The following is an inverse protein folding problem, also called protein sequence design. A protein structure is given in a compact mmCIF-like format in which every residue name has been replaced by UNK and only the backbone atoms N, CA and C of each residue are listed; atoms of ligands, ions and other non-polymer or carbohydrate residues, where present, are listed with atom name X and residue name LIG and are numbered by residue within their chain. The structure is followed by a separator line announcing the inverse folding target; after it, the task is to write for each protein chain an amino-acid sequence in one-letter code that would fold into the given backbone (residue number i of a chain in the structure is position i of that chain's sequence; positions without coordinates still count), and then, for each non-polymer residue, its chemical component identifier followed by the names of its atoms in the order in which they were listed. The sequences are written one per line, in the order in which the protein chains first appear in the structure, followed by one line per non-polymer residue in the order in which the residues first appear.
data_IF_313327171239
#
_entry.id   IF_313327171239
#
_cell.length_a   1.000
_cell.length_b   1.000
_cell.length_c   1.000
_cell.angle_alpha   90.00
_cell.angle_beta   90.00
_cell.angle_gamma   90.00
#
_symmetry.space_group_name_H-M   'P 1'
#
loop_
_entity.id
_entity.type
_entity.pdbx_description
1 polymer ?
#
# COMPACT_ATOMS: atom_id res chain seq x y z
N UNK A 1 54.57 -47.62 -57.28
CA UNK A 1 55.04 -47.59 -56.18
C UNK A 1 53.73 -47.21 -55.42
N UNK A 2 52.96 -47.23 -55.00
CA UNK A 2 51.40 -46.52 -54.00
C UNK A 2 52.05 -47.62 -52.84
N UNK A 3 52.18 -46.56 -52.10
CA UNK A 3 52.05 -46.78 -50.54
C UNK A 3 51.03 -46.50 -50.34
N UNK A 4 49.94 -47.55 -49.25
CA UNK A 4 48.52 -47.37 -48.97
C UNK A 4 48.89 -46.94 -47.41
N UNK A 5 48.83 -45.93 -46.97
CA UNK A 5 48.53 -45.77 -45.06
C UNK A 5 47.36 -46.26 -44.79
N UNK A 6 47.48 -47.33 -44.09
CA UNK A 6 46.70 -47.80 -43.43
C UNK A 6 46.00 -46.56 -42.12
N UNK A 7 44.67 -46.62 -42.68
CA UNK A 7 44.22 -45.43 -40.91
C UNK A 7 43.97 -46.48 -39.86
N UNK A 8 44.81 -46.57 -38.88
CA UNK A 8 44.49 -47.47 -37.56
C UNK A 8 43.32 -47.18 -36.67
N UNK A 9 42.15 -47.57 -36.81
CA UNK A 9 41.03 -47.10 -35.88
C UNK A 9 41.45 -47.57 -34.32
N UNK A 10 41.78 -46.66 -33.23
CA UNK A 10 42.15 -47.01 -32.54
C UNK A 10 40.98 -47.39 -31.50
N UNK A 11 40.14 -48.12 -31.15
CA UNK A 11 39.32 -48.30 -30.48
C UNK A 11 39.49 -48.09 -28.81
N UNK A 12 38.76 -47.65 -27.78
CA UNK A 12 38.70 -47.34 -26.70
C UNK A 12 38.84 -48.19 -26.01
N UNK A 13 39.73 -48.03 -24.81
CA UNK A 13 40.35 -49.29 -23.74
C UNK A 13 38.59 -49.28 -22.42
N UNK A 14 38.40 -50.16 -22.42
CA UNK A 14 37.59 -50.13 -20.97
C UNK A 14 37.89 -49.24 -19.86
N UNK A 15 39.39 -48.93 -19.70
CA UNK A 15 39.53 -47.76 -19.07
C UNK A 15 38.86 -46.23 -19.47
N UNK A 16 38.88 -46.44 -20.76
CA UNK A 16 38.72 -44.98 -21.30
C UNK A 16 37.12 -44.90 -21.15
N UNK A 17 36.63 -45.93 -21.81
CA UNK A 17 35.07 -45.86 -21.57
C UNK A 17 34.44 -45.36 -20.18
N UNK A 18 35.04 -46.34 -19.56
CA UNK A 18 34.72 -45.94 -18.01
C UNK A 18 35.04 -44.77 -17.35
N UNK A 19 36.22 -43.66 -17.77
CA UNK A 19 35.98 -42.61 -17.37
C UNK A 19 34.80 -41.17 -17.88
N UNK A 20 34.73 -41.73 -19.39
CA UNK A 20 33.59 -40.51 -20.39
C UNK A 20 32.19 -41.45 -19.40
N UNK A 21 32.04 -42.26 -19.01
CA UNK A 21 30.99 -42.70 -18.59
C UNK A 21 30.43 -41.97 -16.74
N UNK A 22 31.68 -42.02 -16.35
CA UNK A 22 31.75 -41.14 -14.97
C UNK A 22 31.56 -39.92 -15.43
N UNK A 23 32.35 -38.86 -15.94
CA UNK A 23 32.42 -38.05 -16.57
C UNK A 23 31.22 -37.41 -17.00
N UNK A 24 30.38 -38.17 -17.84
CA UNK A 24 29.25 -38.06 -18.08
C UNK A 24 28.10 -38.20 -17.23
N UNK A 25 28.17 -38.79 -16.43
CA UNK A 25 27.10 -38.77 -15.06
C UNK A 25 27.44 -38.16 -13.68
N UNK A 26 28.75 -37.33 -14.17
CA UNK A 26 29.10 -35.78 -13.12
C UNK A 26 28.34 -34.78 -13.65
N UNK A 27 28.63 -34.89 -14.53
CA UNK A 27 27.76 -33.74 -15.29
C UNK A 27 26.31 -33.54 -15.76
N UNK A 28 25.59 -34.84 -15.88
CA UNK A 28 23.77 -34.82 -15.46
C UNK A 28 24.14 -35.05 -14.24
N UNK A 29 24.65 -35.33 -12.99
CA UNK A 29 23.56 -35.22 -11.92
C UNK A 29 23.91 -33.15 -11.45
N UNK A 30 25.54 -32.72 -11.98
CA UNK A 30 25.94 -31.04 -12.04
C UNK A 30 24.33 -30.27 -12.70
N UNK A 31 23.93 -30.97 -13.81
CA UNK A 31 23.13 -30.26 -14.55
C UNK A 31 21.87 -30.35 -13.57
N UNK A 32 21.32 -31.97 -13.31
CA UNK A 32 20.32 -31.72 -12.50
C UNK A 32 20.13 -30.91 -10.57
N UNK A 33 20.93 -30.73 -10.21
CA UNK A 33 21.80 -30.15 -9.41
C UNK A 33 21.33 -28.79 -9.58
N UNK A 34 21.77 -28.28 -10.27
CA UNK A 34 21.28 -27.04 -11.16
C UNK A 34 19.76 -26.27 -11.82
N UNK A 35 19.35 -28.00 -12.26
CA UNK A 35 17.97 -27.64 -12.00
C UNK A 35 16.65 -26.96 -10.88
N UNK A 36 17.40 -28.21 -9.87
CA UNK A 36 16.90 -28.31 -8.73
C UNK A 36 17.33 -27.63 -7.51
N UNK A 37 18.21 -26.59 -7.63
CA UNK A 37 18.57 -25.72 -6.80
C UNK A 37 17.70 -24.30 -7.26
N UNK A 38 16.99 -23.83 -6.08
CA UNK A 38 15.79 -22.52 -6.34
C UNK A 38 16.69 -22.01 -7.34
N UNK A 39 16.07 -21.18 -8.52
CA UNK A 39 16.85 -20.05 -9.70
C UNK A 39 16.81 -19.07 -8.12
N UNK A 40 18.24 -18.75 -8.97
CA UNK A 40 18.45 -17.06 -8.29
C UNK A 40 17.31 -16.39 -7.98
N UNK A 41 16.95 -15.62 -7.32
CA UNK A 41 15.94 -14.82 -6.66
C UNK A 41 16.09 -13.83 -8.06
N UNK A 42 14.88 -13.78 -8.91
CA UNK A 42 14.89 -12.22 -10.00
C UNK A 42 14.58 -11.08 -8.93
N UNK A 43 14.90 -10.53 -9.05
CA UNK A 43 14.65 -9.03 -8.04
C UNK A 43 13.38 -8.30 -8.99
N UNK A 44 13.11 -7.84 -8.26
CA UNK A 44 11.79 -7.40 -8.71
C UNK A 44 12.28 -6.09 -9.34
N UNK A 45 11.85 -5.83 -10.81
CA UNK A 45 12.13 -5.04 -11.60
C UNK A 45 11.25 -3.75 -11.40
N UNK A 46 11.80 -2.33 -10.81
CA UNK A 46 11.00 -1.55 -10.96
C UNK A 46 11.30 -0.16 -12.04
N UNK A 47 9.97 0.26 -12.79
CA UNK A 47 10.64 1.37 -14.31
C UNK A 47 9.90 2.75 -13.96
N UNK A 48 10.25 3.51 -14.83
CA UNK A 48 9.69 4.77 -14.61
C UNK A 48 8.37 5.15 -15.30
N UNK A 49 6.65 5.70 -14.78
CA UNK A 49 6.27 5.36 -15.67
C UNK A 49 5.50 6.98 -16.26
N UNK A 50 5.74 7.79 -15.00
CA UNK A 50 5.93 9.21 -14.86
C UNK A 50 6.40 9.73 -14.21
N UNK A 51 6.91 11.37 -14.44
CA UNK A 51 7.99 12.39 -13.44
C UNK A 51 7.39 13.36 -13.68
N UNK A 52 8.59 14.22 -12.56
CA UNK A 52 8.03 15.83 -12.46
C UNK A 52 6.86 16.18 -12.05
N UNK A 53 6.44 15.30 -10.86
CA UNK A 53 5.09 15.23 -9.77
C UNK A 53 5.57 16.10 -9.00
N UNK A 54 4.77 16.45 -7.86
CA UNK A 54 4.89 17.68 -6.70
C UNK A 54 4.68 16.84 -5.84
N UNK A 55 4.87 15.98 -5.02
CA UNK A 55 4.13 14.98 -3.88
C UNK A 55 3.34 14.22 -4.17
N UNK A 56 3.63 13.52 -4.94
CA UNK A 56 2.31 12.65 -5.69
C UNK A 56 1.90 11.47 -4.46
N UNK A 57 0.56 11.69 -3.89
CA UNK A 57 0.28 10.91 -2.49
C UNK A 57 -0.27 9.20 -2.67
N UNK A 58 -1.21 9.36 -3.69
CA UNK A 58 -1.52 8.18 -4.03
C UNK A 58 -1.91 8.28 -5.83
N UNK A 59 -2.66 7.17 -5.85
CA UNK A 59 -2.56 6.37 -7.11
C UNK A 59 -4.11 5.37 -7.64
N UNK A 60 -4.96 6.28 -8.60
CA UNK A 60 -6.46 5.62 -8.42
C UNK A 60 -6.09 4.56 -10.13
N UNK A 61 -7.11 3.64 -10.31
CA UNK A 61 -7.15 3.05 -11.59
C UNK A 61 -8.54 3.20 -12.36
N UNK A 62 -9.36 3.53 -13.10
CA UNK A 62 -10.29 3.58 -13.97
C UNK A 62 -10.36 2.17 -14.46
N UNK A 63 -11.86 1.17 -14.39
CA UNK A 63 -12.06 0.26 -15.63
C UNK A 63 -11.45 0.00 -16.77
N UNK A 64 -11.32 1.49 -17.53
CA UNK A 64 -10.32 1.53 -18.80
C UNK A 64 -8.91 1.19 -18.97
N UNK A 65 -8.60 1.35 -17.48
CA UNK A 65 -7.23 1.71 -17.70
C UNK A 65 -6.46 2.93 -16.52
N UNK A 66 -7.33 4.21 -17.03
CA UNK A 66 -6.56 5.60 -17.25
C UNK A 66 -5.92 5.68 -16.13
N UNK A 67 -5.01 6.58 -15.65
CA UNK A 67 -4.42 6.13 -13.94
C UNK A 67 -4.49 7.56 -13.87
N UNK A 68 -4.90 8.09 -12.23
CA UNK A 68 -5.14 9.01 -11.65
C UNK A 68 -4.20 8.90 -10.74
N UNK A 69 -3.43 10.27 -10.36
CA UNK A 69 -2.76 10.53 -9.71
C UNK A 69 -3.06 12.06 -8.68
N UNK A 70 -3.04 11.66 -7.09
CA UNK A 70 -3.09 13.09 -6.33
C UNK A 70 -2.00 13.46 -5.77
N UNK A 71 -1.60 14.65 -6.16
CA UNK A 71 -0.38 15.94 -5.88
C UNK A 71 -0.90 16.59 -4.19
N UNK A 72 -0.29 16.41 -3.60
CA UNK A 72 -0.63 16.62 -2.36
C UNK A 72 -0.74 18.53 -2.54
N UNK A 73 -0.32 19.07 -3.02
CA UNK A 73 -0.62 20.48 -3.16
C UNK A 73 -2.07 20.59 -3.69
N UNK A 74 -3.36 20.07 -4.22
CA UNK A 74 -4.56 19.80 -4.09
C UNK A 74 -4.22 19.94 -5.88
N UNK A 75 -3.85 19.04 -6.55
CA UNK A 75 -3.97 18.52 -7.87
C UNK A 75 -4.68 16.99 -7.91
N UNK A 76 -5.44 16.72 -9.32
CA UNK A 76 -5.53 15.33 -9.52
C UNK A 76 -5.46 15.41 -11.06
N UNK A 77 -4.03 14.42 -11.32
CA UNK A 77 -3.75 14.50 -12.55
C UNK A 77 -4.80 13.11 -13.28
N UNK A 78 -5.00 12.90 -14.13
CA UNK A 78 -5.65 12.24 -14.99
C UNK A 78 -5.03 11.69 -16.38
N UNK A 79 -3.98 10.55 -16.43
CA UNK A 79 -3.33 9.71 -17.63
C UNK A 79 -3.98 8.80 -18.56
N UNK A 80 -3.84 8.80 -19.84
CA UNK A 80 -4.49 7.35 -20.42
C UNK A 80 -4.24 6.45 -19.88
N UNK A 81 -3.11 5.92 -19.38
CA UNK A 81 -2.89 4.35 -18.81
C UNK A 81 -1.64 4.55 -17.67
N UNK A 82 -1.34 3.50 -16.84
CA UNK A 82 0.13 3.17 -16.32
C UNK A 82 0.84 3.21 -16.90
N UNK A 83 0.90 3.20 -18.36
CA UNK A 83 1.98 3.02 -19.27
C UNK A 83 2.92 3.96 -19.73
N UNK A 84 4.14 3.52 -19.24
CA UNK A 84 5.71 4.61 -18.84
C UNK A 84 5.14 5.65 -20.29
N UNK A 85 5.93 7.18 -20.45
CA UNK A 85 5.04 8.19 -20.80
C UNK A 85 3.63 8.43 -21.51
N UNK A 86 2.73 7.68 -20.65
CA UNK A 86 1.43 7.73 -20.63
C UNK A 86 1.31 9.19 -20.93
N UNK A 87 0.21 9.51 -21.80
CA UNK A 87 -0.13 11.37 -22.25
C UNK A 87 -1.43 11.87 -21.23
N UNK A 88 -0.70 12.69 -20.52
CA UNK A 88 -1.82 13.81 -19.52
C UNK A 88 -3.22 13.87 -20.21
N UNK A 89 -4.09 13.62 -19.63
CA UNK A 89 -5.61 13.78 -20.43
C UNK A 89 -5.98 14.74 -20.07
N UNK A 90 -5.74 15.24 -18.29
CA UNK A 90 -6.78 16.42 -17.78
C UNK A 90 -5.72 16.39 -15.97
N UNK A 91 -5.76 17.68 -15.67
CA UNK A 91 -5.79 18.10 -14.41
C UNK A 91 -6.72 18.37 -13.61
N UNK A 92 -7.18 18.35 -12.65
CA UNK A 92 -8.20 18.99 -11.74
C UNK A 92 -7.57 19.83 -10.95
N UNK A 93 -8.08 21.14 -10.17
CA UNK A 93 -7.17 21.56 -8.93
C UNK A 93 -8.69 21.59 -7.96
N UNK A 94 -8.01 21.13 -6.71
CA UNK A 94 -9.55 20.91 -5.15
C UNK A 94 -9.31 22.28 -5.17
N UNK A 95 -10.12 23.36 -4.57
CA UNK A 95 -10.05 24.71 -3.78
C UNK A 95 -9.52 24.15 -2.81
N UNK A 96 -9.48 25.37 -2.17
CA UNK A 96 -8.77 25.53 -0.55
C UNK A 96 -8.23 24.43 0.16
N UNK A 97 -7.33 23.54 -0.33
CA UNK A 97 -6.67 22.14 0.04
C UNK A 97 -5.45 23.09 0.96
N UNK A 98 -5.82 22.59 2.18
CA UNK A 98 -4.67 23.21 2.65
C UNK A 98 -3.25 22.06 3.04
N UNK A 99 -2.34 22.77 2.58
CA UNK A 99 -0.62 22.27 2.13
C UNK A 99 -0.15 22.53 3.89
N UNK A 100 -0.20 21.75 4.85
CA UNK A 100 0.89 22.19 6.26
C UNK A 100 1.40 20.86 6.46
N UNK A 101 2.68 20.32 6.64
CA UNK A 101 3.22 19.18 6.91
C UNK A 101 3.11 18.40 6.15
N UNK A 102 1.98 17.53 6.93
CA UNK A 102 0.83 16.09 6.09
C UNK A 102 0.33 16.26 5.50
N UNK A 103 -0.26 17.45 5.82
CA UNK A 103 -1.89 17.65 5.17
C UNK A 103 -1.72 17.79 3.46
N UNK A 104 -3.13 18.00 2.77
CA UNK A 104 -2.98 18.21 1.52
C UNK A 104 -3.97 17.92 0.89
N UNK A 105 -3.61 17.83 -0.38
CA UNK A 105 -4.82 16.59 -1.00
C UNK A 105 -4.39 14.77 -0.81
N UNK A 106 -4.73 13.67 -0.67
CA UNK A 106 -4.13 12.91 -0.15
C UNK A 106 -4.86 11.63 -0.63
N UNK A 107 -5.26 10.75 -0.36
CA UNK A 107 -6.02 9.34 -1.01
C UNK A 107 -7.00 9.64 -2.24
N UNK A 108 -7.16 8.58 -2.74
CA UNK A 108 -8.02 7.88 -4.30
C UNK A 108 -8.39 7.20 -4.54
N UNK A 109 -9.74 7.05 -4.37
CA UNK A 109 -10.51 5.89 -4.71
C UNK A 109 -10.85 6.08 -6.26
N UNK A 110 -11.51 5.14 -7.05
CA UNK A 110 -11.88 4.90 -8.16
C UNK A 110 -12.91 3.61 -8.35
N UNK A 111 -14.05 3.72 -8.83
CA UNK A 111 -15.00 2.53 -8.91
C UNK A 111 -16.16 3.21 -9.90
N UNK A 112 -15.64 2.72 -11.03
CA UNK A 112 -16.43 2.93 -12.50
C UNK A 112 -16.21 4.40 -12.62
N UNK A 113 -17.17 5.04 -12.73
CA UNK A 113 -16.80 6.47 -12.99
C UNK A 113 -16.77 7.67 -12.37
N UNK A 114 -17.04 6.79 -11.32
CA UNK A 114 -16.75 7.82 -9.40
C UNK A 114 -15.36 7.76 -9.14
N UNK A 115 -15.16 9.27 -9.09
CA UNK A 115 -13.66 9.38 -8.36
C UNK A 115 -13.97 9.79 -7.21
N UNK A 116 -13.40 9.36 -5.90
CA UNK A 116 -13.42 9.23 -4.61
C UNK A 116 -11.93 10.01 -4.14
N UNK A 117 -11.60 11.50 -3.51
CA UNK A 117 -10.56 11.81 -2.88
C UNK A 117 -11.01 12.33 -1.18
N UNK A 118 -9.74 12.27 -0.73
CA UNK A 118 -9.62 12.49 0.65
C UNK A 118 -8.79 13.90 1.08
N UNK A 119 -9.22 15.31 1.30
CA UNK A 119 -8.13 16.35 1.24
C UNK A 119 -8.30 16.85 2.71
N UNK A 120 -7.45 17.73 2.86
CA UNK A 120 -7.23 18.51 4.28
C UNK A 120 -7.71 19.59 3.86
N UNK A 121 -8.79 20.32 4.12
CA UNK A 121 -9.11 21.56 3.77
C UNK A 121 -9.73 22.64 4.24
N UNK A 122 -9.09 24.28 4.18
CA UNK A 122 -9.77 25.07 4.45
C UNK A 122 -11.01 25.15 4.66
N UNK A 123 -12.60 25.68 5.73
CA UNK A 123 -13.29 25.65 5.41
C UNK A 123 -14.03 27.24 6.39
N UNK A 124 -12.94 27.90 6.30
CA UNK A 124 -13.49 29.18 6.67
C UNK A 124 -12.80 29.52 7.83
N UNK A 125 -13.44 28.63 8.74
CA UNK A 125 -13.42 28.93 10.19
C UNK A 125 -12.84 27.61 10.70
N UNK A 126 -12.58 26.75 10.39
CA UNK A 126 -12.17 25.30 10.51
C UNK A 126 -11.47 24.54 9.45
N UNK A 127 -10.24 23.84 10.19
CA UNK A 127 -9.51 23.01 9.27
C UNK A 127 -10.30 21.42 9.15
N UNK A 128 -10.83 21.00 8.15
CA UNK A 128 -11.12 19.61 8.41
C UNK A 128 -10.58 18.64 7.40
N UNK A 129 -10.85 17.63 7.58
CA UNK A 129 -10.49 16.35 6.33
C UNK A 129 -11.28 16.33 5.84
N UNK A 130 -12.06 15.74 4.20
CA UNK A 130 -13.02 15.72 3.80
C UNK A 130 -13.34 14.98 2.82
N UNK A 131 -14.17 14.26 2.60
CA UNK A 131 -14.23 12.90 1.67
C UNK A 131 -15.20 13.99 0.36
N UNK A 132 -14.58 13.96 -0.80
CA UNK A 132 -14.97 14.50 -1.93
C UNK A 132 -15.55 13.66 -2.93
N UNK A 133 -16.11 13.98 -3.83
CA UNK A 133 -16.18 12.92 -4.68
C UNK A 133 -16.76 13.45 -6.05
N UNK A 134 -16.57 13.06 -7.38
CA UNK A 134 -16.43 13.81 -8.86
C UNK A 134 -16.62 12.33 -9.54
N UNK A 135 -17.34 12.61 -10.91
CA UNK A 135 -17.36 11.51 -12.14
C UNK A 135 -16.35 11.99 -13.28
N UNK A 136 -15.74 10.78 -13.33
CA UNK A 136 -14.59 10.78 -14.51
C UNK A 136 -15.15 10.83 -15.73
N UNK A 137 -15.10 11.75 -17.17
CA UNK A 137 -15.55 11.38 -18.16
C UNK A 137 -15.24 10.60 -18.95
N UNK A 138 -15.49 10.23 -20.27
CA UNK A 138 -14.74 9.45 -21.29
C UNK A 138 -13.55 10.35 -21.91
N UNK A 139 -13.93 11.39 -22.04
CA UNK A 139 -12.37 12.09 -22.19
C UNK A 139 -11.24 12.76 -21.27
N UNK A 140 -11.47 11.93 -19.86
CA UNK A 140 -10.76 11.74 -19.27
C UNK A 140 -10.88 13.30 -18.23
N UNK A 141 -11.70 14.07 -18.36
CA UNK A 141 -12.20 14.78 -17.32
C UNK A 141 -12.49 14.72 -16.76
N UNK A 142 -12.29 15.45 -15.27
CA UNK A 142 -13.62 15.29 -13.86
C UNK A 142 -14.52 16.43 -14.28
N UNK A 143 -15.50 16.12 -13.08
CA UNK A 143 -16.57 16.73 -12.63
C UNK A 143 -15.77 18.16 -11.39
N UNK A 144 -16.51 18.81 -11.14
CA UNK A 144 -16.50 19.70 -9.88
C UNK A 144 -16.84 18.47 -8.82
N UNK A 145 -15.59 18.27 -7.83
CA UNK A 145 -15.84 17.93 -6.76
C UNK A 145 -16.56 18.42 -5.60
N UNK A 146 -17.41 17.20 -5.27
CA UNK A 146 -18.56 17.67 -4.20
C UNK A 146 -18.23 16.94 -3.16
N UNK A 147 -18.78 17.50 -1.64
CA UNK A 147 -18.43 16.83 -0.23
C UNK A 147 -19.73 15.65 -0.27
N UNK A 148 -18.81 14.24 0.05
CA UNK A 148 -19.88 13.12 0.49
C UNK A 148 -19.92 13.72 2.03
N UNK A 149 -20.81 13.60 2.62
CA UNK A 149 -21.60 14.02 4.02
C UNK A 149 -21.43 12.36 5.00
N UNK A 150 -20.42 12.11 5.16
CA UNK A 150 -20.15 11.51 6.25
C UNK A 150 -19.83 11.57 7.75
N UNK A 151 -19.98 12.78 7.92
CA UNK A 151 -19.81 13.31 9.60
C UNK A 151 -18.31 14.35 9.34
N UNK A 152 -18.17 15.09 10.58
CA UNK A 152 -16.92 15.86 10.18
C UNK A 152 -15.83 15.07 11.12
N UNK A 153 -14.30 15.47 10.68
CA UNK A 153 -13.08 15.04 10.83
C UNK A 153 -12.51 16.07 11.08
N UNK A 154 -12.40 16.04 12.07
CA UNK A 154 -11.10 17.30 12.43
C UNK A 154 -9.91 17.01 11.86
N UNK A 155 -9.08 18.14 10.69
CA UNK A 155 -7.94 18.53 10.04
C UNK A 155 -6.75 19.03 11.28
N UNK A 156 -5.67 18.78 11.00
CA UNK A 156 -4.55 19.04 11.06
C UNK A 156 -3.47 18.90 10.36
N UNK A 157 -1.82 19.38 10.69
CA UNK A 157 -0.79 19.70 10.45
C UNK A 157 -0.08 18.23 9.99
N UNK A 158 -0.68 16.75 10.99
CA UNK A 158 -0.20 15.96 11.32
C UNK A 158 -1.24 14.90 11.50
N UNK A 159 -0.98 13.33 11.13
CA UNK A 159 -2.07 12.73 11.45
C UNK A 159 -3.29 12.81 11.04
N UNK A 160 -3.19 12.72 9.50
CA UNK A 160 -4.56 12.99 8.52
C UNK A 160 -5.48 11.72 8.40
N UNK A 161 -4.22 10.73 8.17
CA UNK A 161 -4.34 9.23 7.63
C UNK A 161 -5.01 9.36 6.01
N UNK A 162 -6.27 9.47 5.75
CA UNK A 162 -7.17 9.40 4.24
C UNK A 162 -5.90 8.34 3.15
N UNK A 163 -5.96 7.36 3.95
CA UNK A 163 -6.00 5.92 3.08
C UNK A 163 -7.31 6.19 2.26
N UNK A 164 -7.59 5.64 1.55
CA UNK A 164 -8.94 5.63 0.45
C UNK A 164 -9.25 4.53 -0.40
N UNK A 165 -9.71 3.55 -0.19
CA UNK A 165 -10.35 1.93 -1.26
C UNK A 165 -11.62 1.58 -1.35
N UNK A 166 -12.29 1.06 -2.26
CA UNK A 166 -13.42 0.47 -2.62
C UNK A 166 -12.90 -0.72 -2.50
N UNK A 167 -14.27 -1.76 -1.54
CA UNK A 167 -14.16 -3.20 -1.64
C UNK A 167 -14.67 -3.86 -2.86
N UNK A 168 -14.41 -5.23 -2.68
CA UNK A 168 -15.90 -6.15 -4.08
C UNK A 168 -16.88 -6.00 -3.39
N UNK A 169 -17.45 -5.27 -2.74
CA UNK A 169 -18.87 -4.88 -2.32
C UNK A 169 -19.15 -3.75 -2.76
N UNK A 170 -18.75 -2.90 -3.17
CA UNK A 170 -18.94 -1.26 -2.94
C UNK A 170 -18.81 -0.90 -2.12
N UNK A 171 -17.90 -1.05 -1.21
CA UNK A 171 -18.17 -0.17 0.08
C UNK A 171 -16.86 0.61 0.34
N UNK A 172 -17.09 2.15 0.35
CA UNK A 172 -15.95 2.66 0.30
C UNK A 172 -15.41 3.11 1.81
N UNK A 173 -14.05 2.62 1.79
CA UNK A 173 -13.15 2.60 3.27
C UNK A 173 -12.57 3.46 3.34
N UNK A 174 -12.32 4.39 4.67
CA UNK A 174 -11.56 5.60 4.76
C UNK A 174 -10.73 5.61 6.14
N UNK A 175 -9.25 5.84 6.13
CA UNK A 175 -8.66 5.70 7.24
C UNK A 175 -8.70 6.87 7.62
N UNK A 176 -8.79 7.47 8.94
CA UNK A 176 -8.64 9.03 9.60
C UNK A 176 -8.00 9.04 10.96
N UNK A 177 -6.71 9.89 11.12
CA UNK A 177 -5.49 9.77 11.69
C UNK A 177 -6.18 10.66 13.00
N UNK A 178 -5.77 10.24 14.49
CA UNK A 178 -5.87 11.15 15.47
C UNK A 178 -6.14 12.95 15.05
N UNK A 179 -5.19 13.34 14.15
CA UNK A 179 -5.56 14.86 14.19
C UNK A 179 -4.29 15.76 14.82
N UNK A 180 -3.20 14.17 15.40
CA UNK A 180 -2.15 14.65 16.54
C UNK A 180 -2.55 15.24 18.13
N UNK A 181 -4.19 14.94 18.29
CA UNK A 181 -4.94 15.59 19.49
C UNK A 181 -3.99 15.36 20.80
N UNK A 182 -3.69 15.98 21.43
CA UNK A 182 -3.11 15.82 23.15
C UNK A 182 -3.93 14.09 22.94
N UNK A 183 -3.59 13.80 23.90
CA UNK A 183 -3.91 12.42 24.61
C UNK A 183 -5.95 12.56 25.16
N UNK A 184 -5.45 13.54 26.10
CA UNK A 184 -6.62 13.46 26.87
C UNK A 184 -7.70 14.53 26.14
N UNK A 185 -7.91 14.86 24.62
CA UNK A 185 -8.58 15.43 23.89
C UNK A 185 -8.50 14.17 22.19
N UNK A 186 -7.58 13.30 22.49
CA UNK A 186 -8.02 12.12 21.30
C UNK A 186 -9.16 11.64 21.46
N UNK A 187 -10.08 11.66 20.10
CA UNK A 187 -10.63 11.01 19.52
C UNK A 187 -10.77 9.67 19.19
N UNK A 188 -9.34 9.15 19.42
CA UNK A 188 -9.51 7.65 18.63
C UNK A 188 -10.41 6.67 19.28
N UNK A 189 -10.37 6.97 20.94
CA UNK A 189 -10.97 5.55 21.72
C UNK A 189 -12.84 6.28 21.57
N UNK A 190 -13.21 7.04 21.36
CA UNK A 190 -14.83 7.48 20.81
C UNK A 190 -15.08 7.05 19.91
N UNK A 191 -16.56 6.57 19.65
CA UNK A 191 -16.98 6.04 18.56
C UNK A 191 -18.04 6.71 17.96
N UNK A 192 -18.52 7.89 18.57
CA UNK A 192 -18.97 8.57 18.19
C UNK A 192 -18.10 9.90 17.64
N UNK A 193 -16.85 9.55 17.16
CA UNK A 193 -16.24 11.05 16.65
C UNK A 193 -15.62 9.85 15.89
N UNK A 194 -14.76 10.63 14.43
CA UNK A 194 -14.42 10.42 13.12
C UNK A 194 -13.10 10.65 12.86
N UNK A 195 -12.15 10.45 13.85
CA UNK A 195 -10.82 10.90 14.10
C UNK A 195 -10.33 9.38 14.65
N UNK A 196 -9.09 8.90 14.67
CA UNK A 196 -8.76 7.96 15.04
C UNK A 196 -9.47 6.69 14.46
N UNK A 197 -9.95 6.78 13.42
CA UNK A 197 -10.97 5.80 12.92
C UNK A 197 -10.23 5.04 11.53
N UNK A 198 -10.74 3.37 11.22
CA UNK A 198 -11.27 2.99 9.89
C UNK A 198 -12.73 3.22 9.74
N UNK A 199 -13.08 4.15 8.75
CA UNK A 199 -14.56 4.45 8.32
C UNK A 199 -14.83 3.17 7.34
N UNK A 200 -15.87 3.00 7.33
CA UNK A 200 -16.49 1.84 5.80
C UNK A 200 -18.09 2.75 5.73
N UNK A 201 -18.17 3.41 4.57
CA UNK A 201 -19.59 3.87 4.12
C UNK A 201 -20.06 3.45 2.63
N UNK A 202 -21.12 3.47 2.26
CA UNK A 202 -21.73 3.35 0.72
C UNK A 202 -21.12 4.38 0.24
N UNK A 203 -21.07 4.26 -1.15
CA UNK A 203 -20.12 5.24 -2.54
C UNK A 203 -21.44 6.40 -2.31
N UNK A 204 -22.54 6.70 -2.08
CA UNK A 204 -23.05 7.89 -1.65
C UNK A 204 -22.96 8.40 -0.23
N UNK A 205 -22.38 7.65 1.02
CA UNK A 205 -21.65 8.37 1.76
C UNK A 205 -23.14 7.91 2.76
N UNK A 206 -23.64 6.67 2.67
CA UNK A 206 -25.03 6.35 3.93
C UNK A 206 -24.29 5.07 4.33
N UNK A 207 -25.10 4.82 5.48
CA UNK A 207 -24.04 4.24 6.39
C UNK A 207 -24.51 2.64 6.33
N UNK A 208 -23.74 1.60 6.05
CA UNK A 208 -24.06 -0.22 5.91
C UNK A 208 -24.56 -0.46 7.05
N UNK A 209 -25.66 -1.47 7.18
CA UNK A 209 -26.60 -1.49 8.07
C UNK A 209 -26.01 -2.34 9.05
N UNK A 210 -24.97 -3.35 8.67
CA UNK A 210 -24.07 -3.80 9.25
C UNK A 210 -22.55 -3.17 10.03
N UNK A 211 -23.05 -2.17 9.72
CA UNK A 211 -21.68 -1.31 10.70
C UNK A 211 -21.93 -1.52 12.39
N UNK A 212 -20.72 -1.93 12.58
CA UNK A 212 -20.47 -2.39 14.00
C UNK A 212 -21.46 -1.35 15.26
N UNK A 213 -20.85 0.15 14.85
CA UNK A 213 -21.58 1.32 15.88
C UNK A 213 -22.62 1.66 15.06
N UNK A 214 -23.27 1.22 14.39
CA UNK A 214 -24.31 2.09 13.48
C UNK A 214 -24.12 3.78 12.75
N UNK A 215 -23.03 3.71 13.03
CA UNK A 215 -22.32 5.16 12.51
C UNK A 215 -21.37 4.55 11.47
N UNK A 216 -20.71 5.59 10.73
CA UNK A 216 -19.40 5.42 9.64
C UNK A 216 -18.11 4.45 10.43
N UNK A 217 -17.56 4.57 11.56
CA UNK A 217 -17.03 4.00 12.30
C UNK A 217 -17.25 2.16 12.15
N UNK A 218 -16.11 1.51 11.67
CA UNK A 218 -15.78 -0.09 11.27
C UNK A 218 -14.72 -0.29 12.39
N UNK A 219 -13.57 0.64 12.84
CA UNK A 219 -12.66 0.31 13.80
C UNK A 219 -12.34 1.03 14.42
N UNK A 220 -11.79 1.31 15.60
CA UNK A 220 -11.26 2.41 16.63
C UNK A 220 -9.96 2.33 16.73
N UNK A 221 -9.47 3.01 17.66
CA UNK A 221 -7.88 3.20 18.87
C UNK A 221 -7.20 3.06 17.53
N UNK A 222 -7.33 3.94 16.04
CA UNK A 222 -6.04 4.13 15.62
C UNK A 222 -5.22 5.84 15.53
N UNK A 223 -3.99 6.05 15.19
CA UNK A 223 -3.39 6.60 15.20
C UNK A 223 -3.44 7.71 14.01
N UNK A 224 -2.46 6.95 13.59
CA UNK A 224 -2.14 7.65 12.26
C UNK A 224 -2.00 6.55 11.04
N UNK A 225 -3.67 6.03 10.42
CA UNK A 225 -3.31 4.92 9.66
C UNK A 225 -3.23 5.41 8.19
N UNK A 226 -2.31 4.87 7.21
CA UNK A 226 -1.49 5.85 5.95
C UNK A 226 -2.08 4.62 4.68
N UNK A 227 -2.57 3.53 5.18
CA UNK A 227 -2.41 2.15 4.35
C UNK A 227 -3.55 1.37 4.32
N UNK A 228 -4.14 1.04 3.31
CA UNK A 228 -5.44 0.18 3.31
C UNK A 228 -5.11 -0.55 2.39
N UNK A 229 -5.47 -1.77 2.32
CA UNK A 229 -5.37 -3.12 1.56
C UNK A 229 -6.17 -4.41 1.49
N UNK A 230 -6.87 -4.96 0.56
CA UNK A 230 -7.78 -6.20 0.89
C UNK A 230 -7.03 -7.16 0.26
N UNK A 231 -6.91 -8.30 1.26
CA UNK A 231 -6.46 -9.58 1.05
C UNK A 231 -7.62 -10.42 -0.53
N UNK A 232 -6.76 -11.44 -0.78
CA UNK A 232 -7.60 -12.09 -1.56
C UNK A 232 -8.78 -12.76 -1.26
N UNK A 233 -8.64 -12.76 -0.17
CA UNK A 233 -9.74 -13.47 0.89
C UNK A 233 -11.23 -12.54 1.04
N UNK A 234 -10.71 -10.97 0.76
CA UNK A 234 -11.62 -9.72 1.58
C UNK A 234 -11.12 -9.60 2.93
N UNK A 235 -10.71 -10.10 3.39
CA UNK A 235 -9.78 -9.32 4.98
C UNK A 235 -8.79 -7.74 4.57
N UNK A 236 -9.37 -7.46 5.48
CA UNK A 236 -9.52 -5.64 5.44
C UNK A 236 -8.23 -5.46 6.10
N UNK A 237 -7.05 -5.06 5.84
CA UNK A 237 -5.63 -4.64 6.76
C UNK A 237 -5.49 -2.95 6.51
N UNK A 238 -4.81 -2.90 7.35
CA UNK A 238 -4.38 -1.43 7.48
C UNK A 238 -3.20 -1.10 7.86
N UNK A 239 -2.16 -0.17 7.76
CA UNK A 239 -0.51 -0.06 8.44
C UNK A 239 -0.73 1.27 8.62
N UNK A 240 -0.06 1.74 10.10
CA UNK A 240 -0.37 2.75 10.39
C UNK A 240 1.26 3.19 11.37
N UNK A 241 1.43 4.65 11.53
CA UNK A 241 2.61 4.91 12.10
C UNK A 241 2.36 4.94 13.96
N UNK A 242 3.03 4.45 14.00
CA UNK A 242 3.53 4.17 15.58
C UNK A 242 3.97 5.87 16.13
N UNK A 243 4.24 6.02 17.50
CA UNK A 243 5.01 7.68 18.10
C UNK A 243 6.78 7.54 17.24
N UNK A 244 6.80 6.90 18.03
CA UNK A 244 8.68 6.60 18.36
C UNK A 244 9.07 4.87 17.91
N UNK A 245 7.96 3.84 18.09
CA UNK A 245 8.52 2.92 17.57
C UNK A 245 7.28 2.25 17.58
N UNK A 246 6.70 1.26 17.60
CA UNK A 246 5.55 -0.26 16.75
C UNK A 246 5.03 0.49 15.64
N UNK A 247 5.81 0.98 14.37
CA UNK A 247 4.61 1.00 13.26
C UNK A 247 3.25 -0.17 13.06
N UNK A 248 2.22 -0.66 12.97
CA UNK A 248 1.59 -1.67 12.99
C UNK A 248 1.19 -1.87 11.83
N UNK A 249 1.05 -3.13 11.67
CA UNK A 249 -0.15 -3.40 10.43
C UNK A 249 -0.89 -4.33 11.31
N UNK A 250 -2.52 -3.99 10.83
CA UNK A 250 -3.28 -4.78 11.65
C UNK A 250 -4.60 -5.12 10.84
N UNK A 251 -4.35 -6.87 10.89
CA UNK A 251 -6.14 -6.98 10.44
C UNK A 251 -7.69 -6.61 11.02
N UNK A 252 -8.41 -5.68 10.26
CA UNK A 252 -9.19 -5.02 10.84
C UNK A 252 -10.43 -6.36 11.09
N UNK A 253 -11.30 -5.82 12.32
CA UNK A 253 -12.07 -6.63 12.62
C UNK A 253 -13.45 -5.33 12.58
N UNK A 254 -14.65 -6.22 12.34
CA UNK A 254 -16.31 -5.38 12.60
C UNK A 254 -15.98 -4.81 14.50
N UNK A 255 -15.92 -3.58 14.54
CA UNK A 255 -16.05 -2.95 16.14
C UNK A 255 -14.83 -3.25 16.93
N UNK A 256 -13.65 -3.69 15.53
CA UNK A 256 -12.10 -3.77 16.85
C UNK A 256 -11.39 -2.26 17.19
N UNK A 257 -10.81 -2.23 18.46
CA UNK A 257 -10.30 -1.59 18.94
C UNK A 257 -8.54 -1.65 19.31
N UNK A 258 -7.95 -0.74 18.53
CA UNK A 258 -6.31 -0.95 18.23
C UNK A 258 -5.84 -0.77 18.92
N UNK A 259 -6.43 0.29 20.18
CA UNK A 259 -5.46 0.10 21.43
C UNK A 259 -5.19 1.93 21.73
N UNK A 260 -4.81 2.50 20.37
CA UNK A 260 -4.71 4.03 20.71
C UNK A 260 -4.96 5.22 21.18
N UNK A 261 -5.08 5.71 21.98
CA UNK A 261 -3.15 6.28 22.85
C UNK A 261 -2.90 5.19 23.74
N UNK A 262 -3.78 4.61 24.45
CA UNK A 262 -3.50 3.68 25.52
C UNK A 262 -2.80 2.55 25.21
N UNK A 263 -2.75 2.01 24.07
CA UNK A 263 -1.56 0.85 23.85
C UNK A 263 -1.16 1.03 21.79
N UNK A 264 0.22 0.80 21.87
CA UNK A 264 0.80 0.58 21.08
C UNK A 264 1.61 -0.57 20.84
N UNK A 265 1.77 -1.14 19.74
CA UNK A 265 2.01 -2.69 19.40
C UNK A 265 1.86 -3.55 20.04
N UNK A 266 2.67 -4.49 21.05
CA UNK A 266 1.91 -5.28 22.15
C UNK A 266 2.07 -4.72 23.58
N UNK A 267 2.03 -3.34 23.60
CA UNK A 267 2.43 -2.66 24.95
C UNK A 267 1.93 -1.62 25.29
N UNK A 268 1.79 -1.05 26.85
CA UNK A 268 0.88 0.12 26.78
C UNK A 268 1.46 0.97 26.59
N UNK A 269 1.53 2.51 26.09
CA UNK A 269 2.14 3.37 25.56
C UNK A 269 2.20 4.66 26.57
N UNK A 270 3.50 4.14 27.98
CA UNK A 270 3.53 5.07 29.05
C UNK A 270 1.92 5.15 29.88
N UNK A 271 2.20 5.63 30.42
CA UNK A 271 0.80 6.27 31.79
C UNK A 271 -0.51 5.87 30.91
N UNK A 272 -1.19 5.21 31.24
CA UNK A 272 -2.57 5.01 30.85
C UNK A 272 -3.40 6.13 31.77
N UNK A 273 -3.57 6.97 30.47
CA UNK A 273 -5.34 7.07 31.24
C UNK A 273 -6.43 6.69 32.06
N UNK A 274 -7.04 7.40 32.52
CA UNK A 274 -8.34 6.60 33.21
C UNK A 274 -9.46 6.34 32.23
N UNK A 275 -9.63 6.73 31.24
CA UNK A 275 -10.46 6.23 29.87
C UNK A 275 -9.88 5.14 29.26
N UNK A 276 -8.86 4.57 29.77
CA UNK A 276 -8.10 3.39 29.12
C UNK A 276 -8.70 2.07 29.64
N UNK A 277 -9.33 1.29 28.85
CA UNK A 277 -9.86 -0.17 29.18
C UNK A 277 -8.55 -0.75 30.05
N UNK A 278 -8.68 -2.31 29.43
CA UNK A 278 -7.78 -3.22 30.29
C UNK A 278 -6.94 -3.63 28.52
N UNK A 279 -5.52 -4.54 28.87
CA UNK A 279 -4.93 -4.55 27.32
C UNK A 279 -5.99 -5.58 26.99
N UNK A 280 -6.77 -6.44 27.53
CA UNK A 280 -7.45 -7.52 27.13
C UNK A 280 -8.60 -6.73 26.29
N UNK A 281 -8.77 -5.85 26.49
CA UNK A 281 -9.58 -4.77 25.65
C UNK A 281 -9.55 -4.38 23.87
N UNK A 282 -8.23 -4.27 24.01
CA UNK A 282 -7.52 -4.52 22.71
C UNK A 282 -7.32 -5.74 22.02
N UNK A 283 -7.35 -5.14 20.50
CA UNK A 283 -6.42 -6.37 19.69
C UNK A 283 -4.96 -5.71 19.32
N UNK A 284 -4.28 -6.62 19.37
CA UNK A 284 -3.05 -6.70 18.86
C UNK A 284 -2.63 -6.56 17.33
N UNK A 285 -1.47 -5.86 17.06
CA UNK A 285 -1.45 -5.45 15.90
C UNK A 285 -0.78 -7.07 15.23
N UNK A 286 -1.11 -7.91 13.79
CA UNK A 286 -0.71 -8.78 13.53
C UNK A 286 1.04 -8.94 13.39
N UNK A 287 1.45 -7.70 12.77
CA UNK A 287 2.91 -7.27 13.14
C UNK A 287 2.81 -6.01 13.57
N UNK A 288 4.13 -5.51 14.19
CA UNK A 288 4.87 -4.35 14.89
C UNK A 288 6.29 -3.93 14.53
N UNK A 289 6.70 -3.08 13.92
CA UNK A 289 8.55 -2.59 13.42
C UNK A 289 9.10 -2.79 14.84
N UNK A 290 8.41 -2.63 15.75
CA UNK A 290 9.73 -2.53 16.99
C UNK A 290 9.99 -1.14 17.11
N UNK A 291 11.51 -0.71 17.27
CA UNK A 291 12.01 0.44 17.71
C UNK A 291 13.38 0.32 16.82
N UNK A 292 13.44 1.42 15.68
CA UNK A 292 12.68 2.87 15.70
C UNK A 292 11.46 2.12 14.31
N UNK A 293 10.66 3.36 14.44
CA UNK A 293 9.34 3.18 13.24
C UNK A 293 9.54 3.41 11.98
N UNK A 294 9.50 2.69 11.03
CA UNK A 294 9.66 2.78 9.43
C UNK A 294 8.91 3.95 8.74
N UNK A 295 7.97 4.52 9.34
CA UNK A 295 7.11 5.16 8.89
C UNK A 295 6.11 4.64 7.70
N UNK A 296 5.70 3.21 7.99
CA UNK A 296 4.90 2.91 6.93
C UNK A 296 3.63 3.70 6.30
N UNK A 297 3.40 3.22 4.79
CA UNK A 297 2.70 4.08 4.22
C UNK A 297 1.57 2.80 3.25
N UNK A 298 1.82 3.48 1.62
CA UNK A 298 0.51 2.50 1.29
C UNK A 298 0.83 0.88 1.51
N UNK A 299 -0.09 0.29 1.28
CA UNK A 299 -0.05 -0.99 0.99
C UNK A 299 -0.63 -1.85 0.09
N UNK A 300 -0.73 -3.07 -0.16
CA UNK A 300 -1.21 -3.67 -1.46
C UNK A 300 -0.92 -5.27 -1.14
N UNK A 301 -1.83 -6.15 -1.60
CA UNK A 301 -1.83 -7.62 -1.81
C UNK A 301 -1.08 -7.77 -3.18
N UNK A 302 -0.42 -8.45 -3.80
CA UNK A 302 0.31 -9.05 -4.70
C UNK A 302 -0.94 -9.81 -5.41
N UNK A 303 -1.30 -9.46 -6.36
CA UNK A 303 -2.73 -10.29 -7.03
C UNK A 303 -2.29 -10.30 -8.69
N UNK A 304 -2.54 -11.56 -8.86
CA UNK A 304 -1.86 -12.06 -10.59
C UNK A 304 -0.78 -13.34 -10.53
N UNK A 305 -1.07 -13.80 -11.74
CA UNK A 305 0.08 -14.86 -11.79
C UNK A 305 1.44 -14.34 -12.18
N UNK A 306 1.73 -13.41 -12.65
CA UNK A 306 3.06 -12.44 -12.87
C UNK A 306 3.94 -12.65 -11.43
N UNK A 307 3.26 -12.68 -10.69
CA UNK A 307 4.06 -12.78 -8.88
C UNK A 307 4.64 -14.07 -8.85
N UNK A 308 4.06 -15.12 -9.39
CA UNK A 308 4.82 -15.90 -9.30
C UNK A 308 4.18 -17.04 -7.54
N UNK A 309 5.58 -17.13 -6.58
CA UNK A 309 5.35 -17.73 -5.64
C UNK A 309 5.72 -16.51 -4.28
N UNK A 310 5.18 -15.20 -4.89
CA UNK A 310 4.52 -13.86 -3.99
C UNK A 310 3.06 -13.92 -4.05
N UNK A 311 2.54 -14.16 -5.62
CA UNK A 311 1.54 -14.15 -5.01
C UNK A 311 0.56 -14.61 -3.57
N UNK A 312 -0.46 -13.29 -3.46
CA UNK A 312 -0.40 -13.00 -2.34
C UNK A 312 0.00 -12.18 -0.80
N UNK A 313 1.47 -12.37 -0.95
CA UNK A 313 2.33 -11.49 -0.02
C UNK A 313 1.78 -10.00 -0.64
N UNK A 314 1.56 -9.40 1.34
CA UNK A 314 1.35 -8.24 1.32
C UNK A 314 2.73 -7.29 1.09
N UNK A 315 2.45 -6.20 0.48
CA UNK A 315 3.98 -5.08 0.24
C UNK A 315 3.29 -4.10 1.35
N UNK A 316 4.37 -3.04 1.73
CA UNK A 316 4.06 -2.08 2.68
C UNK A 316 5.40 -1.44 2.13
N UNK A 317 5.44 -0.49 2.13
CA UNK A 317 6.23 1.14 1.49
C UNK A 317 6.57 1.73 2.80
N UNK A 318 7.86 2.03 2.91
CA UNK A 318 7.53 3.34 4.24
C UNK A 318 8.55 4.16 3.30
N UNK A 319 8.47 5.45 4.33
CA UNK A 319 8.94 6.72 4.23
C UNK A 319 10.15 6.90 4.53
N UNK A 320 10.58 6.30 6.04
CA UNK A 320 11.78 7.03 6.37
C UNK A 320 12.83 5.99 6.02
N UNK A 321 12.69 4.42 6.16
CA UNK A 321 13.34 3.70 5.97
C UNK A 321 13.73 3.83 3.92
N UNK A 322 12.76 4.34 3.84
CA UNK A 322 13.23 4.58 2.16
C UNK A 322 12.97 3.22 1.35
N UNK A 323 12.31 1.99 1.71
CA UNK A 323 12.33 0.91 1.34
C UNK A 323 10.59 0.43 0.87
N UNK A 324 10.50 -0.96 0.58
CA UNK A 324 9.19 -1.94 0.38
C UNK A 324 9.92 -2.62 1.11
N UNK A 325 8.67 -3.55 2.03
CA UNK A 325 8.63 -4.49 2.98
C UNK A 325 7.78 -5.79 2.43
N UNK A 326 8.08 -6.90 2.03
CA UNK A 326 7.40 -7.86 1.37
C UNK A 326 6.83 -8.62 2.99
N UNK A 327 5.67 -9.05 3.08
CA UNK A 327 5.31 -10.14 4.28
C UNK A 327 4.84 -11.15 3.56
N UNK A 328 4.66 -12.41 3.83
CA UNK A 328 3.60 -13.48 4.01
C UNK A 328 2.97 -13.71 4.81
N UNK A 329 1.50 -13.73 3.99
CA UNK A 329 0.63 -13.98 4.86
C UNK A 329 0.19 -15.57 5.37
N UNK A 330 0.24 -16.02 6.64
CA UNK A 330 0.14 -17.60 6.58
C UNK A 330 -0.86 -17.84 7.72
N UNK A 331 -1.96 -18.33 7.74
CA UNK A 331 -3.21 -18.48 8.61
C UNK A 331 -3.16 -17.38 9.69
N UNK A 332 -3.11 -15.88 8.72
CA UNK A 332 -3.27 -14.29 9.60
C UNK A 332 -1.91 -13.92 10.27
N UNK A 333 -1.11 -14.61 10.30
CA UNK A 333 0.17 -14.39 10.72
C UNK A 333 0.71 -13.55 9.07
N UNK A 334 1.94 -12.48 9.97
CA UNK A 334 2.45 -11.95 8.86
C UNK A 334 4.01 -12.31 9.19
N UNK A 335 4.58 -12.73 8.35
CA UNK A 335 6.33 -12.85 8.73
C UNK A 335 6.80 -11.84 7.03
N UNK A 336 7.77 -10.99 8.01
CA UNK A 336 8.79 -10.02 7.30
C UNK A 336 9.55 -11.06 6.45
N UNK A 337 9.14 -11.13 5.01
CA UNK A 337 10.61 -12.12 4.15
C UNK A 337 11.40 -11.63 3.64
N UNK A 338 11.21 -9.85 3.02
CA UNK A 338 12.52 -9.12 2.58
C UNK A 338 12.33 -7.58 2.34
N UNK A 339 13.36 -7.00 2.42
CA UNK A 339 13.20 -5.60 1.94
C UNK A 339 13.66 -5.50 0.65
N UNK A 340 12.91 -4.70 -0.12
CA UNK A 340 13.16 -4.01 -1.40
C UNK A 340 13.48 -2.86 -1.56
N UNK A 341 14.32 -2.61 -2.68
CA UNK A 341 14.66 -1.73 -3.31
C UNK A 341 15.33 -0.52 -2.35
N UNK A 342 16.17 -1.00 -1.30
CA UNK A 342 16.30 -0.26 0.21
C UNK A 342 17.45 1.00 -0.46
N UNK A 343 16.87 2.35 -0.34
CA UNK A 343 17.57 3.95 -0.40
C UNK A 343 17.51 3.96 -1.66
N UNK A 344 16.59 2.92 -2.94
CA UNK A 344 17.13 3.13 -4.16
C UNK A 344 15.69 4.39 -4.92
N UNK A 345 15.21 4.54 -4.08
CA UNK A 345 14.26 5.62 -4.75
C UNK A 345 13.62 6.75 -3.91
N UNK A 346 14.25 6.99 -2.88
CA UNK A 346 13.91 7.29 -1.40
C UNK A 346 12.92 7.14 -1.06
N UNK A 347 12.17 8.05 -0.13
CA UNK A 347 10.55 7.95 0.60
C UNK A 347 10.25 7.50 -0.44
N UNK A 348 9.03 6.29 -0.09
CA UNK A 348 7.88 5.25 -0.93
C UNK A 348 6.89 5.79 -0.27
N UNK A 349 4.93 5.62 -1.09
CA UNK A 349 4.09 6.53 -0.45
C UNK A 349 2.92 5.40 -0.67
N UNK A 350 2.22 5.68 -1.89
CA UNK A 350 1.74 4.55 -2.39
C UNK A 350 1.87 3.50 -2.83
N UNK A 351 1.24 2.05 -2.99
CA UNK A 351 1.20 0.84 -3.18
C UNK A 351 0.00 0.61 -3.49
N UNK A 352 -0.20 0.59 -4.99
CA UNK A 352 -1.12 0.16 -5.32
C UNK A 352 -1.00 -1.10 -6.44
N UNK A 353 -2.07 -1.64 -6.50
CA UNK A 353 -2.19 -2.84 -8.09
C UNK A 353 -2.75 -1.92 -9.26
N UNK A 354 -2.02 -2.05 -10.20
CA UNK A 354 -2.65 -1.45 -11.78
C UNK A 354 -3.83 -3.39 -12.11
N UNK A 355 -4.41 -2.15 -13.01
CA UNK A 355 -5.01 -3.70 -13.75
C UNK A 355 -4.10 -4.35 -14.82
N UNK A 356 -2.98 -4.38 -15.19
CA UNK A 356 -2.04 -4.83 -15.69
C UNK A 356 -1.45 -5.88 -14.48
N UNK A 357 -2.01 -5.91 -13.83
CA UNK A 357 -1.64 -6.89 -12.79
C UNK A 357 0.19 -6.42 -11.90
N UNK A 358 0.41 -5.29 -12.61
CA UNK A 358 1.66 -4.70 -11.75
C UNK A 358 1.74 -3.84 -10.88
N UNK A 359 2.41 -3.85 -9.50
CA UNK A 359 2.63 -3.07 -8.55
C UNK A 359 2.74 -1.27 -8.88
N UNK A 360 1.93 -0.21 -8.40
CA UNK A 360 2.74 1.19 -8.56
C UNK A 360 2.59 1.31 -7.75
N UNK A 361 3.85 2.21 -7.15
CA UNK A 361 4.38 3.22 -6.39
C UNK A 361 4.59 4.73 -6.49
N UNK A 362 4.34 5.49 -6.09
CA UNK A 362 4.80 6.53 -5.72
C UNK A 362 5.75 7.06 -4.83
N UNK A 363 6.67 7.57 -5.18
CA UNK A 363 7.63 8.60 -4.89
C UNK A 363 7.18 10.10 -3.67
N UNK A 364 7.98 10.61 -2.37
CA UNK A 364 7.76 11.57 -1.80
C UNK A 364 8.67 12.09 -1.04
N UNK A 365 9.80 12.31 -2.71
CA UNK A 365 11.02 13.16 -1.72
C UNK A 365 10.84 14.52 -2.17
N UNK A 366 9.67 15.30 -3.00
CA UNK A 366 9.75 16.62 -3.35
C UNK A 366 8.77 16.95 -4.24
N UNK A 367 9.76 18.03 -5.06
CA UNK A 367 8.59 18.62 -6.46
C UNK A 367 9.16 18.33 -7.72
N UNK A 368 9.98 16.63 -7.49
CA UNK A 368 10.90 15.64 -8.80
C UNK A 368 10.37 14.43 -8.29
N UNK A 369 8.93 14.39 -8.06
CA UNK A 369 8.98 13.12 -7.76
C UNK A 369 8.22 12.26 -8.71
N UNK A 370 8.04 10.58 -8.62
CA UNK A 370 8.02 10.04 -9.70
C UNK A 370 6.70 8.45 -9.54
N UNK A 371 6.14 8.05 -10.72
CA UNK A 371 5.42 7.09 -10.29
C UNK A 371 6.58 5.67 -10.90
N UNK A 372 6.66 4.69 -10.44
CA UNK A 372 7.10 3.79 -10.98
C UNK A 372 6.15 2.55 -10.89
N UNK A 373 6.73 1.96 -11.99
CA UNK A 373 5.61 0.09 -12.04
C UNK A 373 6.64 -0.77 -11.96
N UNK A 374 6.11 -1.61 -10.89
CA UNK A 374 7.13 -2.62 -10.05
C UNK A 374 6.42 -3.80 -10.72
N UNK A 375 7.28 -4.67 -11.81
CA UNK A 375 7.12 -6.32 -12.20
C UNK A 375 8.24 -7.20 -11.31
N UNK A 376 7.74 -8.35 -11.33
CA UNK A 376 9.16 -9.69 -11.25
C UNK A 376 9.34 -10.09 -12.58
#
# INVERSE_FOLDING_TARGET
MRTSRECGRFAPTRRTIAVVVVAILVITLAVIAALLLPRPFEPAHAEEVQGGLDHPWDIGFSDDGRMLVTERIGRVRVYASGEPGAGLLHTATIPDVRTELESGLMGIAVHGDAVFICASRDTGNDWNVELLRSTLAADGSLSPFEAVPIGEMTGAARHQGCALEVDASEHLWLSVGDANLPRGENAAQDSDRLNGKVLRVELDGSIPADNPFGNAVYSLGHRNPQGLAFAPGGAVWEVEHGTDENDEINLLEPGGNYGYPCFTGADAAGPIPDVCGRASDYLAPAWASGSPTLATSGAAFLIGSGWGDWEGDLIVSTLKEEDLRRFTLNAGELTLEQTLFDRRFGRLRATVMGPDASLYLSTANGSDDRILRVTR
#
